data_IF_471469451666
#
_entry.id   IF_471469451666
#
_cell.length_a   1.000
_cell.length_b   1.000
_cell.length_c   1.000
_cell.angle_alpha   90.00
_cell.angle_beta   90.00
_cell.angle_gamma   90.00
#
_symmetry.space_group_name_H-M   'P 1'
#
loop_
_entity.id
_entity.type
_entity.pdbx_description
1 polymer ?
#
# COMPACT_ATOMS: atom_id res chain seq x y z
N UNK A 1 11.02 -0.78 4.54
CA UNK A 1 10.94 -1.11 2.98
C UNK A 1 12.12 -1.95 2.55
N UNK A 2 12.16 -2.96 1.67
CA UNK A 2 13.60 -3.58 1.33
C UNK A 2 14.91 -4.22 2.67
N UNK A 3 14.04 -4.34 3.45
CA UNK A 3 14.53 -5.13 4.65
C UNK A 3 14.29 -6.86 4.80
N UNK A 4 14.12 -7.01 3.64
CA UNK A 4 13.59 -8.73 3.94
C UNK A 4 14.15 -9.54 4.00
N UNK A 5 15.36 -9.90 3.75
CA UNK A 5 16.33 -10.64 3.83
C UNK A 5 17.10 -10.84 5.43
N UNK A 6 17.26 -11.65 5.76
CA UNK A 6 18.01 -11.64 6.86
C UNK A 6 19.58 -11.05 7.46
N UNK A 7 20.16 -10.86 6.18
CA UNK A 7 21.06 -10.38 5.93
C UNK A 7 21.36 -9.01 5.06
N UNK A 8 20.07 -8.03 5.00
CA UNK A 8 19.98 -6.84 4.81
C UNK A 8 19.13 -6.22 5.95
N UNK A 9 19.07 -7.00 6.92
CA UNK A 9 18.58 -6.39 8.34
C UNK A 9 19.57 -6.20 9.25
N UNK A 10 20.53 -7.67 9.23
CA UNK A 10 21.52 -7.67 9.99
C UNK A 10 22.56 -6.26 9.48
N UNK A 11 22.89 -5.77 8.07
CA UNK A 11 23.78 -4.64 7.95
C UNK A 11 23.21 -3.10 8.59
N UNK A 12 21.62 -2.92 8.51
CA UNK A 12 21.40 -1.78 8.75
C UNK A 12 20.97 -2.25 10.69
N UNK A 13 21.00 -3.24 11.34
CA UNK A 13 21.12 -3.37 12.59
C UNK A 13 22.38 -2.99 12.97
N UNK A 14 23.04 -3.70 12.05
CA UNK A 14 24.83 -2.93 12.60
C UNK A 14 25.15 -1.66 12.36
N UNK A 15 24.72 -0.97 11.35
CA UNK A 15 24.79 0.27 11.16
C UNK A 15 24.27 1.28 12.54
N UNK A 16 22.97 0.98 12.52
CA UNK A 16 21.93 1.61 13.86
C UNK A 16 22.76 1.52 15.29
N UNK A 17 23.10 -0.17 15.13
CA UNK A 17 23.68 -0.06 16.93
C UNK A 17 25.46 0.56 17.12
N UNK A 18 25.91 1.13 15.88
CA UNK A 18 27.35 1.66 15.84
C UNK A 18 27.06 3.13 15.98
N UNK A 19 26.06 3.88 15.41
CA UNK A 19 25.51 4.86 15.66
C UNK A 19 24.87 4.94 17.19
N UNK A 20 23.86 4.63 17.70
CA UNK A 20 23.14 4.50 19.27
C UNK A 20 23.67 3.95 19.67
N UNK A 21 25.15 2.74 20.04
CA UNK A 21 25.32 2.32 20.90
C UNK A 21 24.36 1.84 21.63
N UNK A 22 23.08 1.36 21.54
CA UNK A 22 22.06 0.46 22.15
C UNK A 22 21.83 -0.26 21.11
N UNK A 23 21.19 -1.31 21.67
CA UNK A 23 20.69 -2.65 21.15
C UNK A 23 19.55 -2.35 19.74
N UNK A 24 19.64 -2.78 18.86
CA UNK A 24 18.29 -2.68 17.75
C UNK A 24 18.25 -3.90 17.34
N UNK A 25 16.93 -3.70 17.01
CA UNK A 25 15.96 -4.93 16.10
C UNK A 25 15.37 -4.37 14.93
N UNK A 26 15.88 -4.92 14.17
CA UNK A 26 15.22 -4.71 12.69
C UNK A 26 14.51 -5.77 11.98
N UNK A 27 12.82 -5.33 11.65
CA UNK A 27 12.08 -6.10 11.29
C UNK A 27 11.65 -5.15 9.99
N UNK A 28 10.24 -6.47 10.06
CA UNK A 28 9.71 -5.76 8.39
C UNK A 28 8.80 -4.74 8.58
N UNK A 29 8.32 -3.72 7.79
CA UNK A 29 7.43 -3.08 7.69
C UNK A 29 5.97 -3.57 8.08
N UNK A 30 6.09 -4.54 7.41
CA UNK A 30 4.63 -5.62 7.31
C UNK A 30 4.05 -5.67 8.79
N UNK A 31 5.21 -6.85 9.72
CA UNK A 31 5.46 -6.28 11.18
C UNK A 31 5.05 -5.44 11.84
N UNK A 32 5.77 -4.54 11.47
CA UNK A 32 5.25 -3.30 11.81
C UNK A 32 3.89 -2.59 11.53
N UNK A 33 3.50 -2.76 10.40
CA UNK A 33 2.00 -2.36 10.11
C UNK A 33 1.22 -3.28 11.27
N UNK A 34 1.72 -4.71 11.17
CA UNK A 34 0.72 -5.75 12.25
C UNK A 34 0.50 -5.05 13.28
N UNK A 35 1.55 -4.44 13.96
CA UNK A 35 1.84 -3.90 15.64
C UNK A 35 1.30 -3.11 15.82
N UNK A 36 1.09 -1.88 14.77
CA UNK A 36 0.76 -0.89 15.07
C UNK A 36 -0.35 -0.59 14.66
N UNK A 37 -1.39 -1.25 14.24
CA UNK A 37 -2.52 -1.34 13.80
C UNK A 37 -3.42 -2.61 15.02
N UNK A 38 -3.59 -3.26 15.19
CA UNK A 38 -3.55 -4.81 16.17
C UNK A 38 -3.10 -4.49 17.79
N UNK A 39 -1.60 -3.87 17.62
CA UNK A 39 -1.18 -3.97 19.26
C UNK A 39 -1.05 -5.81 19.32
N UNK A 40 -1.60 -6.13 20.47
CA UNK A 40 -1.48 -7.61 20.81
C UNK A 40 -2.62 -8.04 20.80
N UNK A 41 -3.62 -7.98 19.20
CA UNK A 41 -4.77 -8.69 19.12
C UNK A 41 -4.71 -9.21 17.63
N UNK A 42 -5.16 -10.52 17.54
CA UNK A 42 -5.25 -11.10 16.58
C UNK A 42 -6.32 -10.58 15.14
N UNK A 43 -5.40 -10.46 14.01
CA UNK A 43 -6.51 -9.70 12.75
C UNK A 43 -5.51 -10.08 11.39
N UNK A 44 -6.09 -9.50 10.81
CA UNK A 44 -5.55 -9.20 9.46
C UNK A 44 -4.92 -7.74 9.14
N UNK A 45 -3.93 -7.64 8.77
CA UNK A 45 -3.04 -6.32 8.87
C UNK A 45 -2.57 -5.79 7.13
N UNK A 46 -3.09 -5.14 6.59
CA UNK A 46 -3.01 -4.65 5.47
C UNK A 46 -2.08 -2.98 5.17
N UNK A 47 -1.13 -3.07 4.17
CA UNK A 47 -0.69 -1.66 3.70
C UNK A 47 -1.37 -1.49 2.34
N UNK A 48 -1.55 -0.03 2.35
CA UNK A 48 -2.08 0.46 0.96
C UNK A 48 -1.44 1.74 0.96
N UNK A 49 0.18 1.47 0.39
CA UNK A 49 0.47 2.58 0.08
C UNK A 49 1.47 3.03 -1.47
N UNK A 50 2.50 3.31 -1.72
CA UNK A 50 3.16 3.38 -2.51
C UNK A 50 3.13 1.82 -3.32
N UNK A 51 2.93 0.71 -2.22
CA UNK A 51 3.45 -0.75 -3.07
C UNK A 51 1.75 -1.32 -1.94
N UNK A 52 1.78 -2.43 -2.01
CA UNK A 52 0.58 -3.05 -1.04
C UNK A 52 1.03 -4.20 -0.20
N UNK A 53 0.51 -4.55 0.61
CA UNK A 53 1.53 -5.91 1.25
C UNK A 53 0.23 -6.34 2.77
N UNK A 54 -0.12 -7.36 2.66
CA UNK A 54 -1.01 -8.17 3.62
C UNK A 54 -0.66 -9.54 4.66
N UNK A 55 -1.12 -9.09 6.03
CA UNK A 55 -1.02 -10.24 6.53
C UNK A 55 -2.05 -10.69 7.94
N UNK A 56 -1.95 -12.19 8.16
CA UNK A 56 -2.72 -12.14 9.22
C UNK A 56 -1.51 -12.29 10.89
N UNK A 57 -2.11 -11.85 11.46
CA UNK A 57 -1.31 -11.42 12.75
C UNK A 57 -1.87 -11.84 13.96
N UNK A 58 -1.18 -13.11 14.49
CA UNK A 58 -1.77 -13.95 16.05
C UNK A 58 -1.65 -12.92 17.42
N UNK A 59 -1.38 -11.50 17.21
CA UNK A 59 -1.33 -10.96 18.50
C UNK A 59 0.06 -11.07 18.94
N UNK A 60 0.99 -11.41 18.26
CA UNK A 60 2.57 -11.79 18.62
C UNK A 60 3.46 -11.73 17.24
N UNK A 61 3.32 -12.26 16.27
CA UNK A 61 3.87 -12.89 14.52
C UNK A 61 2.85 -12.96 14.04
N UNK A 62 3.85 -12.78 12.85
CA UNK A 62 2.64 -13.15 10.98
C UNK A 62 2.80 -14.87 11.30
N UNK A 63 1.74 -15.00 11.16
CA UNK A 63 1.82 -16.47 10.52
C UNK A 63 1.52 -16.39 9.48
N UNK A 64 0.95 -15.85 8.97
CA UNK A 64 0.52 -15.72 7.12
C UNK A 64 0.66 -14.72 6.49
N UNK A 65 0.98 -14.83 5.37
CA UNK A 65 1.49 -13.59 4.34
C UNK A 65 1.44 -13.94 2.94
N UNK A 66 0.49 -13.36 2.46
CA UNK A 66 0.35 -13.43 0.80
C UNK A 66 1.39 -12.23 0.37
N UNK A 67 2.10 -12.85 -0.59
CA UNK A 67 3.49 -11.76 -0.92
C UNK A 67 2.78 -10.96 -2.24
N UNK A 68 3.19 -10.01 -1.50
CA UNK A 68 2.97 -8.41 -2.06
C UNK A 68 3.49 -8.86 -3.90
N UNK A 69 4.43 -9.18 -4.27
CA UNK A 69 5.00 -9.55 -5.78
C UNK A 69 5.50 -8.29 -6.01
N UNK A 70 5.41 -6.91 -5.85
CA UNK A 70 5.85 -5.93 -6.41
C UNK A 70 5.53 -5.18 -7.59
N UNK A 71 5.41 -3.89 -8.02
CA UNK A 71 4.52 -3.17 -8.65
C UNK A 71 4.65 -3.79 -10.07
N UNK A 72 5.43 -5.46 -10.78
CA UNK A 72 5.27 -5.41 -11.89
C UNK A 72 4.17 -6.83 -11.55
N UNK A 73 4.19 -7.68 -10.93
CA UNK A 73 3.45 -8.65 -10.31
C UNK A 73 1.86 -8.75 -9.63
N UNK A 74 2.52 -7.32 -8.76
CA UNK A 74 1.52 -7.21 -7.68
C UNK A 74 0.68 -5.88 -7.24
N UNK A 75 1.37 -5.88 -5.97
CA UNK A 75 0.63 -4.91 -5.38
C UNK A 75 -0.51 -3.97 -5.77
N UNK A 76 -1.66 -5.02 -6.07
CA UNK A 76 -2.85 -4.31 -6.57
C UNK A 76 -3.70 -3.67 -5.30
N UNK A 77 -4.29 -2.39 -5.28
CA UNK A 77 -4.66 -1.37 -4.59
C UNK A 77 -3.75 -0.54 -4.23
N UNK A 78 -2.16 -0.61 -4.58
CA UNK A 78 -1.43 0.63 -4.12
C UNK A 78 -1.39 2.18 -5.02
N UNK A 79 -0.80 3.00 -4.79
CA UNK A 79 -0.67 3.72 -5.99
C UNK A 79 0.39 3.43 -6.80
N UNK A 80 1.15 2.67 -7.00
CA UNK A 80 1.79 2.48 -7.99
C UNK A 80 0.85 1.65 -8.80
N UNK A 81 0.40 1.02 -8.71
CA UNK A 81 -0.56 -0.28 -9.30
C UNK A 81 -2.09 0.83 -10.12
N UNK A 82 -2.45 1.72 -9.22
CA UNK A 82 -3.39 2.54 -9.79
C UNK A 82 -2.77 4.05 -10.83
N UNK A 83 -1.48 4.05 -10.61
CA UNK A 83 -0.96 5.14 -11.45
C UNK A 83 -0.41 4.30 -12.98
N UNK A 84 -0.06 3.02 -12.53
CA UNK A 84 0.16 2.18 -13.69
C UNK A 84 -1.30 2.07 -15.03
N UNK A 85 -1.90 1.90 -14.56
CA UNK A 85 -3.13 1.64 -15.04
C UNK A 85 -3.89 2.89 -15.36
N UNK A 86 -3.85 3.32 -14.77
CA UNK A 86 -4.21 5.09 -15.30
C UNK A 86 -3.39 5.31 -16.02
N UNK A 87 -1.66 5.72 -16.34
CA UNK A 87 -1.19 5.67 -16.86
C UNK A 87 -1.26 5.55 -18.62
N UNK A 88 -1.76 3.91 -18.37
CA UNK A 88 -1.93 2.60 -19.63
C UNK A 88 -3.41 3.67 -20.69
N UNK A 89 -3.72 4.14 -19.51
CA UNK A 89 -5.16 4.00 -20.11
C UNK A 89 -5.20 5.51 -20.51
N UNK A 90 -4.27 6.58 -20.21
CA UNK A 90 -3.94 7.98 -20.81
C UNK A 90 -3.71 7.97 -22.33
N UNK A 91 -2.23 6.78 -22.14
CA UNK A 91 -1.66 6.53 -23.47
C UNK A 91 -2.11 5.67 -24.44
N UNK A 92 -3.34 5.25 -24.30
CA UNK A 92 -3.95 4.36 -25.19
C UNK A 92 -5.45 4.78 -25.74
N UNK A 93 -5.66 6.14 -24.92
CA UNK A 93 -6.79 7.05 -25.52
C UNK A 93 -8.19 6.45 -24.53
N UNK A 94 -8.25 5.60 -23.81
CA UNK A 94 -9.07 4.72 -23.01
C UNK A 94 -9.41 5.71 -22.29
N UNK A 95 -8.60 6.54 -21.29
CA UNK A 95 -9.26 7.89 -20.32
C UNK A 95 -9.95 8.93 -21.12
N UNK A 96 -11.19 9.46 -20.09
CA UNK A 96 -11.76 10.55 -20.66
C UNK A 96 -10.94 11.87 -21.55
N UNK A 97 -10.89 12.30 -22.41
CA UNK A 97 -9.87 13.15 -22.98
C UNK A 97 -9.37 14.68 -22.21
N UNK A 98 -10.80 15.11 -21.78
CA UNK A 98 -10.43 15.78 -21.02
C UNK A 98 -9.31 15.72 -19.75
N UNK A 99 -9.69 14.84 -18.96
CA UNK A 99 -8.70 14.23 -17.99
C UNK A 99 -7.54 13.53 -17.94
N UNK A 100 -7.09 13.11 -19.63
CA UNK A 100 -5.63 12.62 -20.45
C UNK A 100 -5.39 14.38 -20.28
N UNK A 101 -5.58 15.31 -21.14
CA UNK A 101 -5.43 16.34 -21.06
C UNK A 101 -4.47 17.46 -19.69
N UNK A 102 -5.40 17.70 -19.06
CA UNK A 102 -5.54 17.59 -17.74
C UNK A 102 -4.27 16.83 -16.59
N UNK A 103 -3.75 15.97 -17.25
CA UNK A 103 -2.78 15.00 -16.63
C UNK A 103 -1.60 15.38 -16.86
N UNK A 104 -1.43 15.86 -18.55
CA UNK A 104 -0.32 15.62 -19.36
C UNK A 104 -0.08 17.04 -18.93
N UNK A 105 -1.09 17.94 -18.69
CA UNK A 105 -0.56 19.57 -18.12
C UNK A 105 0.02 19.34 -16.80
N UNK A 106 -0.79 18.88 -15.66
CA UNK A 106 -0.89 18.62 -14.66
C UNK A 106 0.91 17.96 -14.19
N UNK A 107 1.56 16.83 -14.97
CA UNK A 107 3.07 16.43 -15.05
C UNK A 107 4.23 17.12 -15.21
N UNK A 108 3.19 17.99 -16.94
CA UNK A 108 4.32 18.34 -17.52
C UNK A 108 5.57 18.48 -18.42
N UNK A 109 4.91 16.80 -18.75
CA UNK A 109 6.07 15.73 -19.59
C UNK A 109 4.88 15.34 -20.78
N UNK A 110 5.95 15.48 -21.90
CA UNK A 110 5.08 14.45 -22.94
C UNK A 110 5.09 12.96 -22.82
N UNK A 111 4.43 12.60 -23.50
CA UNK A 111 4.62 11.05 -23.50
C UNK A 111 5.56 10.00 -23.83
N UNK A 112 6.77 10.40 -24.28
CA UNK A 112 7.75 9.94 -24.26
C UNK A 112 8.95 10.19 -23.61
N UNK A 113 8.92 11.31 -22.40
CA UNK A 113 9.88 11.67 -21.45
C UNK A 113 8.93 10.76 -20.44
N UNK A 114 7.99 10.62 -20.18
CA UNK A 114 6.84 9.54 -19.32
C UNK A 114 7.42 8.07 -19.62
N UNK A 115 7.80 7.51 -20.80
CA UNK A 115 8.42 6.22 -21.53
C UNK A 115 9.43 6.20 -20.60
N UNK A 116 10.28 6.92 -21.06
CA UNK A 116 12.07 6.87 -20.54
C UNK A 116 11.83 6.58 -18.83
N UNK A 117 11.10 8.01 -18.18
CA UNK A 117 11.17 8.09 -16.96
C UNK A 117 10.26 6.55 -16.30
N UNK A 118 10.19 5.69 -17.27
CA UNK A 118 9.59 4.75 -16.20
C UNK A 118 10.61 3.48 -16.85
N UNK A 119 11.13 3.50 -17.90
CA UNK A 119 11.71 2.45 -18.30
C UNK A 119 13.31 2.52 -17.82
N UNK A 120 13.66 3.95 -17.91
CA UNK A 120 15.07 4.05 -17.74
C UNK A 120 15.72 4.47 -16.78
N UNK A 121 14.33 4.54 -15.41
CA UNK A 121 15.25 5.00 -14.14
C UNK A 121 14.95 3.56 -13.00
N UNK A 122 15.97 3.64 -11.94
CA UNK A 122 15.97 2.60 -11.03
C UNK A 122 14.89 2.24 -9.98
N UNK A 123 13.84 3.15 -10.34
CA UNK A 123 12.36 2.98 -9.24
C UNK A 123 10.90 3.58 -9.91
N UNK A 124 10.87 2.70 -11.27
CA UNK A 124 9.38 2.87 -11.33
C UNK A 124 8.45 2.81 -10.91
N UNK A 125 8.32 1.94 -9.79
CA UNK A 125 7.19 2.15 -8.43
C UNK A 125 7.01 3.48 -8.25
N UNK A 126 7.83 4.29 -7.75
CA UNK A 126 7.56 5.74 -7.42
C UNK A 126 7.13 6.45 -8.30
N UNK A 127 7.61 6.52 -9.60
CA UNK A 127 7.18 7.54 -9.95
C UNK A 127 5.79 6.99 -10.91
N UNK A 128 5.33 5.73 -10.84
CA UNK A 128 3.85 5.06 -10.92
C UNK A 128 3.25 5.91 -10.12
N UNK A 129 3.79 5.89 -8.49
CA UNK A 129 2.99 5.95 -7.66
C UNK A 129 2.77 7.78 -7.64
N UNK A 130 3.11 8.37 -7.94
CA UNK A 130 3.64 10.16 -8.39
C UNK A 130 2.18 10.51 -9.09
N UNK A 131 1.83 9.47 -10.35
CA UNK A 131 0.66 9.67 -10.95
C UNK A 131 -0.19 9.43 -10.09
N UNK A 132 -0.22 8.44 -9.45
CA UNK A 132 -1.99 8.22 -8.94
C UNK A 132 -2.01 9.39 -8.16
N UNK A 133 -1.34 10.70 -6.92
CA UNK A 133 -1.60 11.70 -6.71
C UNK A 133 -2.82 12.46 -7.24
N UNK A 134 -2.90 12.49 -8.93
CA UNK A 134 -3.86 13.20 -10.01
C UNK A 134 -5.09 12.81 -9.43
N UNK A 135 -5.26 11.71 -9.45
CA UNK A 135 -6.60 11.10 -9.26
C UNK A 135 -7.14 11.34 -7.94
N UNK A 136 -6.42 11.77 -6.73
CA UNK A 136 -7.16 11.71 -5.52
C UNK A 136 -8.08 12.41 -5.12
N UNK A 137 -8.01 13.40 -5.54
CA UNK A 137 -9.15 14.68 -5.87
C UNK A 137 -10.30 14.84 -6.54
N UNK A 138 -10.14 13.73 -7.43
CA UNK A 138 -11.50 13.15 -8.90
C UNK A 138 -12.35 12.31 -8.77
N UNK A 139 -12.18 11.29 -7.24
CA UNK A 139 -13.33 10.37 -7.23
C UNK A 139 -14.74 10.76 -7.66
N UNK A 140 -15.21 11.94 -8.00
CA UNK A 140 -16.42 12.19 -8.36
C UNK A 140 -16.37 12.02 -9.98
N UNK A 141 -15.52 11.97 -10.60
CA UNK A 141 -15.43 11.32 -11.55
C UNK A 141 -15.61 9.68 -12.14
N UNK A 142 -16.72 9.09 -12.38
CA UNK A 142 -17.27 8.02 -12.82
C UNK A 142 -16.00 6.91 -13.07
N UNK A 143 -15.18 7.69 -14.49
CA UNK A 143 -13.60 7.15 -14.69
C UNK A 143 -12.71 6.32 -13.73
N UNK A 144 -12.46 7.63 -12.68
CA UNK A 144 -11.44 7.47 -11.67
C UNK A 144 -11.90 6.68 -10.55
N UNK A 145 -13.36 6.63 -10.09
CA UNK A 145 -14.10 6.31 -9.24
C UNK A 145 -13.67 4.21 -9.45
N UNK A 146 -14.12 4.28 -11.06
CA UNK A 146 -14.35 2.81 -11.49
C UNK A 146 -12.61 1.92 -11.52
N UNK A 147 -11.79 3.13 -11.81
CA UNK A 147 -10.55 2.56 -11.66
C UNK A 147 -10.13 2.50 -10.11
N UNK A 148 -10.26 3.42 -9.21
CA UNK A 148 -9.82 3.25 -7.64
C UNK A 148 -10.53 1.94 -7.42
N UNK A 149 -11.40 1.75 -7.65
CA UNK A 149 -12.60 0.38 -7.27
C UNK A 149 -12.04 -0.78 -7.40
N UNK A 150 -11.76 -0.97 -8.74
CA UNK A 150 -10.85 -2.04 -9.00
C UNK A 150 -9.93 -2.26 -9.07
N UNK A 151 -9.03 -1.54 -8.39
CA UNK A 151 -7.83 -1.71 -7.84
C UNK A 151 -8.18 -2.46 -6.48
N UNK A 152 -9.00 -1.40 -5.62
CA UNK A 152 -9.28 -1.92 -4.37
C UNK A 152 -9.54 -3.24 -4.44
N UNK A 153 -10.53 -3.51 -5.67
CA UNK A 153 -11.40 -4.72 -5.59
C UNK A 153 -10.05 -6.58 -5.92
N UNK A 154 -9.34 -5.78 -6.64
CA UNK A 154 -8.16 -6.44 -7.18
C UNK A 154 -7.36 -6.84 -5.69
N UNK A 155 -6.85 -6.06 -4.63
CA UNK A 155 -6.57 -5.98 -3.13
C UNK A 155 -7.41 -7.43 -2.72
N UNK A 156 -8.48 -7.12 -2.67
CA UNK A 156 -9.24 -8.49 -1.71
C UNK A 156 -9.42 -9.17 -2.06
N UNK A 157 -9.13 -9.25 -3.49
CA UNK A 157 -9.45 -10.64 -4.06
C UNK A 157 -8.32 -11.41 -4.12
N UNK A 158 -7.48 -11.06 -4.33
CA UNK A 158 -5.94 -11.16 -4.66
C UNK A 158 -5.09 -11.35 -3.31
N UNK A 159 -5.59 -10.62 -2.21
CA UNK A 159 -5.17 -11.00 -0.50
C UNK A 159 -5.89 -11.18 0.41
N UNK A 160 -6.98 -10.33 1.08
CA UNK A 160 -7.59 -10.45 1.95
C UNK A 160 -7.99 -11.65 1.71
N UNK A 161 -8.69 -12.31 0.75
CA UNK A 161 -9.31 -13.20 0.74
C UNK A 161 -8.76 -14.72 0.71
N UNK A 162 -7.46 -14.14 0.54
CA UNK A 162 -6.66 -15.48 0.76
C UNK A 162 -6.81 -16.05 2.15
N UNK A 163 -6.88 -14.81 3.50
CA UNK A 163 -7.04 -15.36 4.59
C UNK A 163 -8.25 -15.95 4.97
N UNK A 164 -8.02 -16.84 5.99
CA UNK A 164 -9.10 -17.31 7.00
C UNK A 164 -9.53 -16.03 7.57
N UNK A 165 -10.70 -15.10 6.91
CA UNK A 165 -11.12 -13.49 6.90
C UNK A 165 -12.40 -13.59 7.75
N UNK A 166 -13.24 -14.52 7.73
CA UNK A 166 -14.70 -14.29 8.68
C UNK A 166 -14.86 -14.44 9.87
N UNK A 167 -14.97 -13.08 10.63
CA UNK A 167 -15.34 -12.57 12.30
C UNK A 167 -13.75 -12.18 12.15
N UNK A 168 -12.93 -12.34 11.79
CA UNK A 168 -11.22 -11.53 11.90
C UNK A 168 -11.28 -9.92 12.01
N UNK A 169 -10.98 -9.74 13.26
CA UNK A 169 -10.81 -8.19 12.52
C UNK A 169 -9.48 -7.60 11.60
N UNK A 170 -10.28 -6.40 10.91
CA UNK A 170 -9.53 -5.99 9.24
C UNK A 170 -8.86 -4.77 9.87
N UNK A 171 -7.50 -4.55 9.50
CA UNK A 171 -6.89 -3.54 9.64
C UNK A 171 -6.28 -2.46 8.66
N UNK A 172 -6.25 -1.20 8.09
CA UNK A 172 -5.45 -0.81 6.56
C UNK A 172 -4.35 0.32 7.64
N UNK A 173 -3.51 -0.07 6.93
CA UNK A 173 -2.35 1.46 7.14
C UNK A 173 -2.11 2.05 5.44
N UNK A 174 -1.77 3.14 5.36
CA UNK A 174 -1.35 4.06 4.42
C UNK A 174 -1.86 5.23 3.94
N UNK A 175 -0.96 6.04 2.84
CA UNK A 175 -1.28 7.49 2.44
C UNK A 175 -2.86 6.42 1.64
N UNK A 176 -2.40 5.42 0.44
CA UNK A 176 -3.45 4.97 -0.38
C UNK A 176 -5.03 4.81 0.59
N UNK A 177 -4.50 3.61 1.72
CA UNK A 177 -5.60 3.57 2.36
C UNK A 177 -6.45 4.83 2.72
N UNK A 178 -6.12 5.55 3.17
CA UNK A 178 -6.87 7.14 4.02
C UNK A 178 -7.31 7.44 2.72
N UNK A 179 -6.31 7.78 1.32
CA UNK A 179 -7.14 8.62 0.58
C UNK A 179 -8.16 8.27 -0.33
N UNK A 180 -8.46 6.88 -0.04
CA UNK A 180 -9.19 6.15 -0.81
C UNK A 180 -10.56 5.22 0.07
N UNK A 181 -10.12 5.89 1.54
CA UNK A 181 -10.99 5.11 2.42
C UNK A 181 -12.30 5.02 2.49
N UNK A 182 -13.53 5.84 1.69
CA UNK A 182 -14.60 5.35 1.39
C UNK A 182 -14.95 4.03 0.83
N UNK A 183 -14.35 3.90 -0.97
CA UNK A 183 -14.09 3.57 -1.71
C UNK A 183 -13.43 2.06 -1.47
N UNK A 184 -12.28 2.17 -0.30
CA UNK A 184 -12.19 0.85 0.28
C UNK A 184 -13.20 0.27 1.73
N UNK A 185 -13.63 0.75 1.86
CA UNK A 185 -14.94 0.45 3.17
C UNK A 185 -16.17 -0.22 2.26
N UNK A 186 -16.58 0.41 1.47
CA UNK A 186 -17.46 0.23 0.07
C UNK A 186 -16.99 -1.26 -0.35
N UNK A 187 -16.11 -1.59 -1.14
CA UNK A 187 -15.22 -2.74 -1.09
C UNK A 187 -15.51 -3.62 -0.33
N UNK A 188 -14.63 -3.00 1.02
CA UNK A 188 -14.85 -4.24 2.12
C UNK A 188 -16.17 -4.60 1.93
N UNK A 189 -17.31 -4.04 2.45
CA UNK A 189 -18.73 -4.20 2.53
C UNK A 189 -19.66 -5.40 1.91
N UNK A 190 -19.07 -5.64 0.50
CA UNK A 190 -19.25 -5.96 -0.59
C UNK A 190 -19.09 -7.53 -0.48
N UNK A 191 -18.20 -7.82 0.81
CA UNK A 191 -17.10 -8.92 0.95
C UNK A 191 -18.01 -9.57 2.75
N UNK A 192 -18.54 -8.66 3.08
CA UNK A 192 -19.19 -8.53 4.44
C UNK A 192 -18.04 -8.35 5.49
N UNK A 193 -16.51 -7.56 4.47
CA UNK A 193 -15.64 -7.41 5.67
C UNK A 193 -15.95 -6.13 6.53
N UNK A 194 -15.92 -6.01 7.60
CA UNK A 194 -16.01 -4.74 8.37
C UNK A 194 -14.48 -4.76 8.71
N UNK A 195 -13.95 -3.08 8.20
CA UNK A 195 -12.80 -2.32 8.46
C UNK A 195 -12.91 -2.00 9.75
N UNK A 196 -11.82 -2.83 10.60
CA UNK A 196 -12.06 -1.94 12.01
C UNK A 196 -11.28 -0.28 11.86
N UNK A 197 -10.05 -0.05 11.41
CA UNK A 197 -9.45 1.08 11.69
C UNK A 197 -8.46 1.22 10.03
N UNK A 198 -8.51 2.44 9.74
CA UNK A 198 -7.39 2.90 8.54
C UNK A 198 -7.18 3.96 9.14
N UNK A 199 -5.38 3.97 8.91
CA UNK A 199 -4.64 4.94 9.87
C UNK A 199 -3.32 4.99 8.13
N UNK A 200 -3.08 6.93 8.54
CA UNK A 200 -2.44 6.92 7.82
C UNK A 200 -0.64 6.42 7.85
N UNK A 201 -0.63 6.04 9.34
CA UNK A 201 0.82 5.54 10.13
C UNK A 201 0.40 4.73 10.82
N UNK A 202 1.58 3.86 10.61
CA UNK A 202 1.47 2.42 11.90
C UNK A 202 2.50 3.10 13.41
N UNK A 203 2.79 4.11 13.40
CA UNK A 203 4.23 4.87 14.12
C UNK A 203 3.02 5.04 15.46
N UNK A 204 2.02 5.69 15.90
CA UNK A 204 1.28 6.14 17.27
C UNK A 204 0.86 4.87 17.48
N UNK A 205 0.40 3.45 17.17
CA UNK A 205 0.18 2.04 17.19
C UNK A 205 1.88 1.45 18.21
N UNK A 206 2.63 1.63 16.92
CA UNK A 206 4.44 1.15 17.60
C UNK A 206 4.68 1.71 19.03
N UNK A 207 4.44 3.17 19.35
CA UNK A 207 4.70 3.88 20.15
C UNK A 207 3.88 3.18 21.60
N UNK A 208 2.51 2.98 21.25
CA UNK A 208 1.94 2.16 22.20
C UNK A 208 2.01 0.46 22.53
N UNK A 209 2.21 0.10 21.76
CA UNK A 209 3.00 -1.03 21.51
C UNK A 209 4.33 -1.79 22.42
N UNK A 210 5.37 -0.48 22.03
CA UNK A 210 6.32 -1.03 22.76
C UNK A 210 6.45 -0.21 24.37
N UNK A 211 5.46 0.48 24.72
CA UNK A 211 5.28 1.47 26.02
C UNK A 211 4.33 0.50 27.03
N UNK A 212 3.66 -0.85 26.42
CA UNK A 212 3.16 -1.94 27.49
C UNK A 212 3.68 -2.88 27.88
N UNK A 213 5.34 -2.95 27.07
CA UNK A 213 5.76 -4.32 27.25
C UNK A 213 6.83 -3.58 28.43
N UNK A 214 6.56 -2.54 29.33
CA UNK A 214 7.41 -1.97 30.35
C UNK A 214 6.65 -2.18 31.77
#
# INVERSE_FOLDING_TARGET
AGCTSPEKKKIVEASLVAQFKTPVTVESDLLGAARGLLINEAGIACILGSGSNSCYYDGRAIVKNVRSLGYILGDEGSAAYIGKRFLSDCLKDIAPAQLVNDFFEYINLSPDEIMSAIYDHSLPSNTLSVYSRFLMDKLDQDYVYRLVRHAIDAFFRRNVLQYDYEGKTVCFVGSNACAYSGVLTEVADSYNIKIKKIAPSSMPGLVKYHSTDR
#
